data_IF_256788115503
#
_entry.id   IF_256788115503
#
_cell.length_a   1.000
_cell.length_b   1.000
_cell.length_c   1.000
_cell.angle_alpha   90.00
_cell.angle_beta   90.00
_cell.angle_gamma   90.00
#
_symmetry.space_group_name_H-M   'P 1'
#
loop_
_entity.id
_entity.type
_entity.pdbx_description
1 polymer ?
#
# COMPACT_ATOMS: atom_id res chain seq x y z
N UNK A 1 17.88 30.52 -6.16
CA UNK A 1 17.20 31.14 -6.00
C UNK A 1 16.63 31.78 -4.58
N UNK A 2 17.51 32.66 -3.90
CA UNK A 2 17.59 33.24 -2.65
C UNK A 2 16.06 33.07 -1.84
N UNK A 3 15.42 32.05 -1.62
CA UNK A 3 14.48 32.85 -0.82
C UNK A 3 14.12 33.57 0.28
N UNK A 4 13.26 34.05 0.64
CA UNK A 4 12.88 35.42 1.93
C UNK A 4 12.34 34.44 2.49
N UNK A 5 13.05 33.30 3.46
CA UNK A 5 12.86 32.67 4.26
C UNK A 5 14.28 32.28 5.21
N UNK A 6 13.69 32.57 6.67
CA UNK A 6 12.91 32.54 7.06
C UNK A 6 11.74 34.30 7.85
N UNK A 7 10.53 34.14 7.48
CA UNK A 7 9.56 34.92 8.17
C UNK A 7 10.54 35.84 9.24
N UNK A 8 10.56 36.88 9.29
CA UNK A 8 11.26 38.03 10.54
C UNK A 8 10.47 37.20 11.77
N UNK A 9 9.05 36.57 12.42
CA UNK A 9 8.24 36.05 13.20
C UNK A 9 8.91 34.55 13.32
N UNK A 10 9.81 33.90 12.54
CA UNK A 10 10.33 32.79 12.95
C UNK A 10 11.87 32.49 13.19
N UNK A 11 12.70 33.56 12.68
CA UNK A 11 14.01 34.05 12.83
C UNK A 11 14.48 33.86 14.03
N UNK A 12 13.50 34.21 14.83
CA UNK A 12 13.99 33.50 16.68
C UNK A 12 14.03 32.32 17.13
N UNK A 13 13.19 31.24 16.36
CA UNK A 13 12.63 30.33 16.32
C UNK A 13 13.67 28.76 15.60
N UNK A 14 14.26 29.34 14.50
CA UNK A 14 15.03 28.50 13.53
C UNK A 14 16.83 28.52 13.71
N UNK A 15 17.87 27.74 13.73
CA UNK A 15 18.88 27.83 13.86
C UNK A 15 19.75 28.79 13.28
N UNK A 16 20.60 29.24 14.06
CA UNK A 16 21.67 30.44 13.21
C UNK A 16 22.30 29.43 12.38
N UNK A 17 22.26 29.71 10.95
CA UNK A 17 23.04 28.93 10.38
C UNK A 17 22.36 28.31 9.12
N UNK A 18 20.83 28.12 8.84
CA UNK A 18 20.34 27.49 8.22
C UNK A 18 20.13 28.15 6.79
N UNK A 19 21.52 27.34 5.67
CA UNK A 19 21.32 28.22 4.39
C UNK A 19 20.16 27.72 3.37
N UNK A 20 18.80 28.45 2.90
CA UNK A 20 18.02 28.25 2.63
C UNK A 20 18.81 27.89 0.88
N UNK A 21 19.42 27.48 0.58
CA UNK A 21 20.10 27.00 -0.99
C UNK A 21 19.15 26.04 -1.50
N UNK A 22 18.09 26.37 -2.39
CA UNK A 22 17.46 25.72 -2.63
C UNK A 22 17.85 24.84 -4.38
N UNK A 23 17.92 23.83 -3.56
CA UNK A 23 18.09 22.65 -5.16
C UNK A 23 17.12 22.79 -6.21
N UNK A 24 17.53 22.83 -7.18
CA UNK A 24 16.29 23.04 -8.23
C UNK A 24 16.26 22.04 -8.85
N UNK A 25 15.39 20.55 -8.97
CA UNK A 25 15.84 19.62 -9.97
C UNK A 25 14.69 19.95 -11.35
N UNK A 26 15.15 19.53 -12.39
CA UNK A 26 14.45 19.63 -13.38
C UNK A 26 13.50 18.68 -13.77
N UNK A 27 12.05 19.06 -13.77
CA UNK A 27 11.32 17.85 -13.81
C UNK A 27 11.30 17.37 -15.25
N UNK A 28 12.09 16.13 -15.94
CA UNK A 28 11.98 15.28 -16.80
C UNK A 28 10.67 14.11 -16.93
N UNK A 29 10.20 13.93 -16.02
CA UNK A 29 9.09 12.94 -16.64
C UNK A 29 7.74 13.83 -17.26
N UNK A 30 7.73 12.82 -18.01
CA UNK A 30 7.27 13.05 -19.43
C UNK A 30 5.29 13.54 -19.02
N UNK A 31 4.98 13.26 -17.72
CA UNK A 31 3.54 13.59 -17.65
C UNK A 31 3.47 14.29 -16.38
N UNK A 32 4.23 14.67 -15.72
CA UNK A 32 4.20 16.13 -14.56
C UNK A 32 3.33 17.64 -15.57
N UNK A 33 2.42 18.10 -15.03
CA UNK A 33 2.16 19.79 -15.59
C UNK A 33 3.60 20.46 -15.34
N UNK A 34 4.61 20.11 -14.36
CA UNK A 34 5.76 20.64 -14.24
C UNK A 34 7.18 20.43 -15.24
N UNK A 35 6.58 19.23 -16.59
CA UNK A 35 7.64 18.74 -17.16
C UNK A 35 8.31 19.54 -17.75
N UNK A 36 9.50 20.03 -17.58
CA UNK A 36 10.65 21.03 -18.06
C UNK A 36 10.85 22.02 -17.75
N UNK A 37 9.98 22.30 -16.52
CA UNK A 37 10.41 23.17 -15.60
C UNK A 37 11.28 23.17 -13.72
N UNK A 38 12.35 23.74 -13.56
CA UNK A 38 12.83 23.15 -12.54
C UNK A 38 11.78 23.59 -11.50
N UNK A 39 11.70 22.47 -10.54
CA UNK A 39 11.11 22.76 -8.80
C UNK A 39 12.04 22.75 -7.77
N UNK A 40 11.43 23.11 -6.76
CA UNK A 40 12.49 23.35 -5.62
C UNK A 40 12.51 22.38 -4.81
N UNK A 41 13.57 21.80 -4.50
CA UNK A 41 13.52 20.64 -3.77
C UNK A 41 14.14 21.14 -2.44
N UNK A 42 13.66 20.58 -1.15
CA UNK A 42 13.98 21.18 -0.03
C UNK A 42 15.01 19.78 0.83
N UNK A 43 15.88 20.19 1.16
CA UNK A 43 16.61 19.16 2.16
C UNK A 43 16.01 18.94 3.76
N UNK A 44 15.85 17.48 4.10
CA UNK A 44 15.61 17.12 5.12
C UNK A 44 15.73 18.02 6.16
N UNK A 45 17.14 18.62 6.22
CA UNK A 45 17.53 19.75 7.47
C UNK A 45 16.74 20.77 7.50
N UNK A 46 15.87 21.26 6.25
CA UNK A 46 15.16 22.45 5.77
C UNK A 46 13.86 21.77 6.48
N UNK A 47 13.23 20.97 6.13
CA UNK A 47 12.20 20.70 6.41
C UNK A 47 12.43 20.36 8.11
N UNK A 48 13.09 20.12 8.21
CA UNK A 48 12.96 19.62 10.24
C UNK A 48 13.13 21.23 10.52
N UNK A 49 13.73 21.67 10.22
CA UNK A 49 14.19 22.95 10.80
C UNK A 49 12.66 23.87 10.65
N UNK A 50 11.76 23.81 9.18
CA UNK A 50 10.49 24.38 9.16
C UNK A 50 9.53 24.06 10.27
N UNK A 51 9.34 22.97 10.29
CA UNK A 51 8.47 22.17 10.87
C UNK A 51 8.69 22.86 13.03
N UNK A 52 9.89 22.69 13.52
CA UNK A 52 10.66 23.08 14.72
C UNK A 52 10.02 24.55 14.76
N UNK A 53 10.48 25.44 13.32
CA UNK A 53 10.22 26.84 13.59
C UNK A 53 9.06 27.41 14.04
N UNK A 54 8.06 26.93 13.24
CA UNK A 54 6.53 26.94 13.70
C UNK A 54 5.76 26.44 14.51
N UNK A 55 6.67 25.07 15.51
CA UNK A 55 5.83 24.57 16.23
C UNK A 55 6.52 25.52 17.44
N UNK A 56 7.40 25.77 17.38
CA UNK A 56 7.99 26.93 18.57
C UNK A 56 7.09 28.30 18.15
N UNK A 57 7.15 29.09 17.43
CA UNK A 57 6.79 30.08 17.05
C UNK A 57 5.14 30.10 17.85
N UNK A 58 4.15 28.79 17.08
CA UNK A 58 2.85 28.89 17.91
C UNK A 58 3.42 28.55 19.49
N UNK A 59 3.90 27.79 20.19
CA UNK A 59 3.84 27.54 21.29
C UNK A 59 4.35 29.11 22.10
N UNK A 60 5.22 30.34 21.28
CA UNK A 60 5.31 31.23 21.89
C UNK A 60 4.30 32.13 21.54
N UNK A 61 3.12 31.95 21.31
CA UNK A 61 2.04 32.57 20.19
C UNK A 61 3.00 33.52 19.87
N UNK A 62 3.59 33.53 18.89
CA UNK A 62 4.21 34.38 18.23
C UNK A 62 4.02 34.63 16.84
N UNK A 63 3.27 33.30 16.41
CA UNK A 63 2.26 33.44 15.22
C UNK A 63 1.34 34.29 15.23
N UNK A 64 0.93 34.71 13.50
CA UNK A 64 0.07 35.79 13.04
C UNK A 64 -1.03 34.44 13.43
N UNK A 65 -2.36 35.21 13.63
CA UNK A 65 -3.63 34.43 13.62
C UNK A 65 -3.60 33.48 12.29
N UNK A 66 -3.53 33.73 11.09
CA UNK A 66 -3.38 33.24 9.60
C UNK A 66 -2.55 32.11 9.47
N UNK A 67 -1.57 32.47 10.30
CA UNK A 67 -0.49 31.09 10.29
C UNK A 67 -0.75 29.99 11.52
N UNK A 68 -1.35 30.12 12.86
CA UNK A 68 -1.52 29.53 13.82
C UNK A 68 -2.11 27.73 13.45
N UNK A 69 -2.50 28.27 11.88
CA UNK A 69 -2.57 26.72 11.15
C UNK A 69 -1.71 25.55 10.80
N UNK A 70 -0.90 26.50 10.68
CA UNK A 70 0.53 26.34 10.24
C UNK A 70 1.75 25.09 11.42
N UNK A 71 1.85 26.17 12.78
CA UNK A 71 2.11 25.96 13.39
C UNK A 71 1.25 24.67 14.28
N UNK A 72 -0.19 24.40 14.53
CA UNK A 72 -0.49 23.37 14.74
C UNK A 72 -0.20 21.93 14.01
N UNK A 73 -0.43 22.26 12.17
CA UNK A 73 -0.04 21.20 11.83
C UNK A 73 1.51 20.52 12.05
N UNK A 74 2.62 21.34 12.79
CA UNK A 74 3.98 21.44 12.57
C UNK A 74 4.31 20.37 13.75
N UNK A 75 3.45 21.15 14.80
CA UNK A 75 3.51 20.32 16.44
C UNK A 75 2.75 18.66 16.25
N UNK A 76 2.01 18.78 15.54
CA UNK A 76 1.39 16.96 15.26
C UNK A 76 2.34 16.56 14.40
N UNK A 77 2.53 17.07 13.65
CA UNK A 77 3.86 16.49 12.47
C UNK A 77 5.17 15.93 13.11
N UNK A 78 5.49 16.69 14.38
CA UNK A 78 6.72 16.53 15.13
C UNK A 78 6.27 15.39 15.93
N UNK A 79 5.43 15.15 16.70
CA UNK A 79 4.72 14.24 17.50
C UNK A 79 4.64 12.78 16.93
N UNK A 80 4.33 13.08 15.82
CA UNK A 80 4.00 11.93 14.85
C UNK A 80 5.44 11.21 14.31
N UNK A 81 6.50 12.24 14.07
CA UNK A 81 8.12 11.92 13.81
C UNK A 81 8.69 11.39 14.69
N UNK A 82 8.22 11.83 15.83
CA UNK A 82 9.56 11.31 17.24
C UNK A 82 8.43 10.21 17.70
N UNK A 83 7.10 9.58 17.19
CA UNK A 83 6.68 8.54 17.78
C UNK A 83 7.28 6.95 17.19
N UNK A 84 7.15 7.51 15.80
CA UNK A 84 7.99 6.51 14.57
C UNK A 84 9.32 6.14 14.83
N UNK A 85 10.00 7.35 15.51
CA UNK A 85 11.47 7.15 15.67
C UNK A 85 11.35 6.20 17.07
N UNK A 86 11.08 6.57 17.83
CA UNK A 86 10.90 6.00 19.32
C UNK A 86 10.72 4.53 19.07
N UNK A 87 9.35 4.25 18.04
CA UNK A 87 8.97 2.68 17.89
C UNK A 87 9.87 2.27 16.89
N UNK A 88 10.63 2.87 15.99
CA UNK A 88 11.73 2.07 15.46
C UNK A 88 12.86 1.81 16.44
N UNK A 89 12.94 2.88 17.17
CA UNK A 89 14.64 2.53 17.80
C UNK A 89 14.11 1.38 19.14
N UNK A 90 13.09 1.12 19.55
CA UNK A 90 12.87 0.62 20.19
C UNK A 90 12.54 -0.97 20.02
N UNK A 91 11.98 -1.04 18.58
CA UNK A 91 11.84 -2.46 18.18
C UNK A 91 13.89 -2.95 17.50
N UNK A 92 14.23 -1.80 17.21
CA UNK A 92 16.05 -2.16 16.75
C UNK A 92 16.71 -2.59 18.14
N UNK A 93 16.16 -2.21 19.62
CA UNK A 93 16.88 -2.26 20.95
C UNK A 93 16.11 -3.50 21.31
N UNK A 94 15.01 -4.39 21.04
CA UNK A 94 14.63 -5.50 21.36
C UNK A 94 14.71 -6.58 20.04
N UNK A 95 15.68 -6.58 19.53
CA UNK A 95 16.13 -6.95 18.17
C UNK A 95 14.68 -7.26 17.35
N UNK A 96 13.80 -6.31 16.94
CA UNK A 96 12.67 -6.61 16.25
C UNK A 96 12.93 -5.90 14.62
N UNK A 97 13.00 -6.62 13.97
CA UNK A 97 13.38 -6.45 12.37
C UNK A 97 12.33 -5.12 11.86
N UNK A 98 12.84 -3.45 11.57
CA UNK A 98 12.06 -3.36 10.89
C UNK A 98 11.26 -3.16 9.43
N UNK A 99 12.05 -4.13 8.88
CA UNK A 99 11.74 -4.19 7.14
C UNK A 99 11.03 -5.72 6.86
N UNK A 100 9.79 -6.04 7.20
CA UNK A 100 9.34 -6.78 6.77
C UNK A 100 9.05 -6.85 5.02
N UNK A 101 9.31 -6.09 4.66
CA UNK A 101 9.14 -5.94 2.68
C UNK A 101 10.26 -6.42 2.27
N UNK A 102 12.13 -5.90 2.88
CA UNK A 102 13.27 -6.49 2.04
C UNK A 102 13.05 -8.05 2.99
N UNK A 103 12.54 -8.32 3.91
CA UNK A 103 12.75 -9.86 4.45
C UNK A 103 11.80 -10.58 3.48
N UNK A 104 10.65 -10.10 3.00
CA UNK A 104 9.80 -10.79 2.19
C UNK A 104 10.57 -11.17 0.65
N UNK A 105 10.74 -10.06 0.07
CA UNK A 105 11.19 -9.98 -1.22
C UNK A 105 12.99 -10.82 -1.46
N UNK A 106 13.56 -10.86 -0.27
CA UNK A 106 14.40 -11.54 0.16
C UNK A 106 14.28 -13.01 0.12
N UNK A 107 13.90 -13.54 0.83
CA UNK A 107 13.06 -14.83 0.99
C UNK A 107 12.10 -15.42 -0.38
N UNK A 108 11.54 -14.79 -1.40
CA UNK A 108 10.72 -14.92 -2.42
C UNK A 108 11.46 -16.09 -3.54
N UNK A 109 13.07 -16.04 -3.36
CA UNK A 109 13.48 -16.98 -3.67
C UNK A 109 13.54 -18.31 -2.97
N UNK A 110 13.92 -18.06 -2.03
CA UNK A 110 14.05 -19.17 -0.84
C UNK A 110 12.45 -19.80 -0.59
N UNK A 111 11.26 -19.58 -0.84
CA UNK A 111 9.73 -20.34 -0.47
C UNK A 111 9.60 -21.73 -1.47
N UNK A 112 9.77 -21.89 -2.78
CA UNK A 112 9.70 -23.12 -3.66
C UNK A 112 10.91 -24.18 -2.76
N UNK A 113 11.92 -23.60 -2.49
CA UNK A 113 13.03 -24.84 -1.53
C UNK A 113 12.31 -24.57 -0.08
N UNK A 114 11.77 -23.85 0.63
CA UNK A 114 10.98 -23.79 1.49
C UNK A 114 9.67 -25.03 1.47
N UNK A 115 9.00 -25.16 0.43
CA UNK A 115 8.06 -26.13 0.51
C UNK A 115 8.28 -27.36 0.09
N UNK A 116 9.89 -27.63 -0.87
CA UNK A 116 10.14 -29.03 -0.84
C UNK A 116 10.85 -29.22 0.85
N UNK A 117 11.64 -28.38 1.71
CA UNK A 117 12.14 -28.74 2.84
C UNK A 117 11.01 -29.47 4.01
N UNK A 118 10.10 -28.48 3.70
CA UNK A 118 8.35 -29.55 4.15
C UNK A 118 8.12 -30.32 3.55
N UNK A 119 8.69 -31.26 2.93
CA UNK A 119 8.32 -32.98 1.99
C UNK A 119 7.34 -32.56 0.64
N UNK A 120 7.36 -30.88 0.19
CA UNK A 120 6.29 -30.64 -0.75
C UNK A 120 6.79 -32.05 -1.65
N UNK A 121 6.18 -32.64 -2.90
CA UNK A 121 6.22 -33.35 -4.09
C UNK A 121 5.84 -33.21 -5.00
N UNK A 122 5.93 -33.59 -5.93
CA UNK A 122 5.18 -33.17 -7.51
C UNK A 122 5.30 -34.57 -7.94
N UNK A 123 3.70 -34.91 -8.42
CA UNK A 123 3.71 -36.16 -9.27
C UNK A 123 3.88 -36.07 -11.05
N UNK A 124 3.55 -35.21 -11.00
CA UNK A 124 3.84 -35.39 -12.28
C UNK A 124 5.55 -34.61 -13.24
N UNK A 125 6.92 -34.08 -12.46
CA UNK A 125 8.03 -33.76 -12.33
C UNK A 125 8.00 -32.78 -11.44
N UNK A 126 9.18 -32.30 -11.40
CA UNK A 126 9.83 -31.67 -10.02
C UNK A 126 9.46 -29.88 -9.90
N UNK A 127 8.72 -29.77 -11.14
CA UNK A 127 7.81 -28.50 -10.82
C UNK A 127 6.39 -28.28 -11.01
N UNK A 128 5.63 -29.38 -11.31
CA UNK A 128 4.39 -29.35 -12.02
C UNK A 128 3.69 -30.36 -10.34
N UNK A 129 2.29 -29.68 -9.86
CA UNK A 129 1.94 -30.48 -8.71
C UNK A 129 0.24 -30.80 -9.58
N UNK A 130 -0.50 -31.93 -9.15
CA UNK A 130 -2.07 -31.92 -9.26
C UNK A 130 -2.37 -31.83 -8.04
N UNK A 131 -3.74 -31.83 -7.84
CA UNK A 131 -4.36 -31.03 -6.67
C UNK A 131 -4.20 -32.40 -5.59
N UNK A 132 -4.04 -33.57 -6.19
CA UNK A 132 -3.89 -34.91 -4.93
C UNK A 132 -2.63 -34.08 -4.48
N UNK A 133 -1.56 -34.04 -5.36
CA UNK A 133 -0.15 -33.61 -4.35
C UNK A 133 -0.49 -32.12 -3.30
N UNK A 134 -1.60 -30.91 -3.50
CA UNK A 134 -1.23 -29.97 -2.66
C UNK A 134 -2.55 -30.36 -2.03
N UNK A 135 -3.68 -31.03 -2.04
CA UNK A 135 -4.46 -31.55 -0.84
C UNK A 135 -3.93 -32.43 0.11
N UNK A 136 -2.82 -33.04 0.03
CA UNK A 136 -2.37 -34.08 0.79
C UNK A 136 -0.84 -33.43 1.67
N UNK A 137 -0.39 -32.36 0.69
CA UNK A 137 0.69 -31.68 1.65
C UNK A 137 -0.46 -30.71 2.41
N UNK A 138 -1.26 -30.01 2.16
CA UNK A 138 -2.04 -29.39 2.60
C UNK A 138 -2.77 -29.82 3.67
N UNK A 139 -2.86 -31.07 3.72
CA UNK A 139 -3.53 -32.07 4.55
C UNK A 139 -5.27 -31.28 4.75
N UNK A 140 -5.94 -30.97 3.33
CA UNK A 140 -7.10 -30.40 3.35
C UNK A 140 -8.29 -31.11 2.24
N UNK A 141 -9.54 -31.04 2.77
CA UNK A 141 -10.14 -31.69 1.19
C UNK A 141 -10.13 -31.06 0.32
N UNK A 142 -10.45 -31.42 -0.92
CA UNK A 142 -10.58 -31.46 -2.23
C UNK A 142 -11.16 -30.15 -2.66
N UNK A 143 -12.77 -30.34 -1.96
CA UNK A 143 -13.61 -29.26 -1.80
C UNK A 143 -12.83 -27.86 -1.68
N UNK A 144 -12.04 -27.76 -0.48
CA UNK A 144 -11.81 -26.63 -0.16
C UNK A 144 -10.79 -26.44 -0.73
N UNK A 145 -10.23 -26.97 -1.12
CA UNK A 145 -8.74 -26.64 -2.40
C UNK A 145 -9.55 -25.75 -3.89
N UNK A 146 -10.69 -26.27 -4.24
CA UNK A 146 -11.67 -26.26 -5.60
C UNK A 146 -12.19 -24.36 -4.97
N UNK A 147 -12.59 -24.78 -3.70
CA UNK A 147 -13.35 -23.11 -3.56
C UNK A 147 -12.24 -22.44 -3.33
N UNK A 148 -11.21 -21.98 -2.92
CA UNK A 148 -9.98 -21.61 -3.24
C UNK A 148 -9.36 -20.98 -4.35
N UNK A 149 -9.32 -22.13 -5.36
CA UNK A 149 -8.77 -21.87 -6.74
C UNK A 149 -10.13 -20.93 -7.51
N UNK A 150 -11.26 -20.95 -7.01
CA UNK A 150 -12.30 -21.00 -7.74
C UNK A 150 -12.32 -19.01 -7.28
N UNK A 151 -11.51 -18.85 -6.41
CA UNK A 151 -11.58 -17.15 -5.98
C UNK A 151 -10.64 -16.72 -6.12
N UNK A 152 -9.74 -17.82 -6.42
CA UNK A 152 -8.06 -17.07 -7.15
C UNK A 152 -7.62 -17.37 -8.44
N UNK A 153 -8.42 -17.25 -9.40
CA UNK A 153 -8.51 -18.07 -10.68
C UNK A 153 -8.04 -17.60 -11.48
N UNK A 154 -8.22 -16.27 -11.30
CA UNK A 154 -6.94 -14.46 -12.20
C UNK A 154 -5.54 -14.74 -11.79
N UNK A 155 -5.11 -15.23 -10.19
CA UNK A 155 -3.70 -15.23 -9.82
C UNK A 155 -3.25 -16.85 -9.72
N UNK A 156 -4.31 -17.52 -10.13
CA UNK A 156 -3.69 -18.98 -10.28
C UNK A 156 -3.79 -19.65 -10.97
N UNK A 157 -3.33 -19.65 -12.49
CA UNK A 157 -3.69 -20.37 -14.05
C UNK A 157 -3.51 -22.03 -13.72
N UNK A 158 -4.56 -22.54 -13.58
CA UNK A 158 -4.18 -23.94 -14.37
C UNK A 158 -3.65 -24.72 -15.44
N UNK A 159 -2.97 -25.46 -15.52
CA UNK A 159 -2.17 -25.73 -16.89
C UNK A 159 -2.75 -26.87 -17.02
N UNK A 160 -3.23 -26.92 -18.16
CA UNK A 160 -3.84 -28.53 -18.84
C UNK A 160 -2.68 -29.47 -19.06
N UNK A 161 -2.90 -30.64 -18.57
CA UNK A 161 -2.01 -31.67 -18.92
C UNK A 161 -2.23 -32.73 -20.09
N UNK A 162 -1.22 -33.02 -21.27
CA UNK A 162 -1.76 -33.41 -22.09
C UNK A 162 -1.79 -35.08 -21.66
N UNK A 163 -2.29 -36.00 -22.47
CA UNK A 163 -3.10 -36.95 -21.89
C UNK A 163 -1.46 -37.83 -22.04
N UNK A 164 -0.89 -37.68 -23.00
CA UNK A 164 0.50 -38.36 -22.40
C UNK A 164 1.42 -38.48 -21.40
N UNK A 165 0.92 -37.42 -20.79
CA UNK A 165 1.42 -37.00 -19.60
C UNK A 165 1.11 -37.51 -18.52
N UNK A 166 -0.46 -37.68 -18.84
CA UNK A 166 -1.26 -37.72 -17.85
C UNK A 166 -1.04 -39.86 -17.20
N UNK A 167 -0.42 -39.96 -18.41
CA UNK A 167 -0.59 -41.51 -18.55
C UNK A 167 1.00 -41.42 -17.82
N UNK A 168 1.96 -41.07 -18.45
CA UNK A 168 3.04 -41.42 -18.16
C UNK A 168 3.55 -41.65 -16.40
N UNK A 169 2.72 -40.61 -16.01
CA UNK A 169 2.96 -40.66 -13.87
C UNK A 169 1.61 -41.72 -13.63
N UNK A 170 0.76 -42.49 -14.46
CA UNK A 170 0.15 -43.78 -14.25
C UNK A 170 -1.35 -42.89 -13.56
N UNK A 171 -1.73 -41.60 -14.32
CA UNK A 171 -3.17 -40.85 -14.26
C UNK A 171 -4.00 -41.73 -14.83
N UNK A 172 -5.66 -41.77 -14.95
CA UNK A 172 -6.49 -42.48 -15.51
C UNK A 172 -7.68 -41.70 -16.33
N UNK A 173 -7.13 -39.69 -15.80
CA UNK A 173 -8.52 -39.49 -16.08
C UNK A 173 -8.25 -39.17 -18.23
N UNK A 174 -9.35 -38.71 -18.15
CA UNK A 174 -8.99 -38.20 -19.64
C UNK A 174 -8.55 -36.42 -20.02
N UNK A 175 -8.36 -35.91 -18.77
CA UNK A 175 -8.17 -34.39 -18.65
C UNK A 175 -8.23 -34.13 -16.89
N UNK A 176 -6.86 -33.63 -17.13
CA UNK A 176 -5.97 -32.96 -15.57
C UNK A 176 -5.20 -31.61 -15.70
N UNK A 177 -5.44 -31.10 -14.66
CA UNK A 177 -5.16 -29.44 -14.71
C UNK A 177 -3.47 -29.93 -13.81
N UNK A 178 -1.95 -29.59 -13.83
CA UNK A 178 -1.30 -29.11 -12.85
C UNK A 178 -1.31 -28.00 -12.81
N UNK A 179 -0.27 -27.25 -11.98
CA UNK A 179 -0.04 -25.93 -11.13
C UNK A 179 1.28 -26.28 -11.37
N UNK A 180 2.19 -25.01 -11.40
CA UNK A 180 3.41 -24.87 -10.91
C UNK A 180 4.06 -24.48 -9.59
N UNK A 181 5.10 -25.02 -9.25
CA UNK A 181 5.39 -24.77 -7.98
C UNK A 181 5.36 -23.02 -7.27
N UNK A 182 5.30 -22.35 -7.61
CA UNK A 182 5.24 -20.93 -8.02
C UNK A 182 3.40 -20.64 -7.44
N UNK A 183 2.60 -21.26 -7.82
CA UNK A 183 1.21 -21.18 -7.78
C UNK A 183 0.81 -22.02 -6.33
N UNK A 184 1.44 -23.32 -6.45
CA UNK A 184 1.49 -23.66 -4.96
C UNK A 184 1.86 -23.27 -3.99
N UNK A 185 2.85 -22.47 -4.11
CA UNK A 185 3.45 -21.72 -2.85
C UNK A 185 2.54 -20.84 -2.29
N UNK A 186 1.84 -20.15 -3.24
CA UNK A 186 0.32 -18.76 -3.40
C UNK A 186 -0.10 -19.45 -2.47
N UNK A 187 -0.97 -20.88 -2.73
CA UNK A 187 -1.86 -21.66 -2.10
C UNK A 187 -1.16 -21.83 -0.68
N UNK A 188 -0.53 -22.40 -0.88
CA UNK A 188 0.17 -22.98 0.75
C UNK A 188 0.26 -22.35 1.82
N UNK A 189 0.74 -20.78 1.10
CA UNK A 189 0.77 -19.37 1.97
C UNK A 189 -1.02 -19.24 2.03
N UNK A 190 -1.53 -19.51 1.11
CA UNK A 190 -3.05 -18.61 1.14
C UNK A 190 -4.00 -19.26 2.03
N UNK A 191 -3.79 -20.68 2.50
CA UNK A 191 -4.77 -21.26 3.10
C UNK A 191 -4.19 -21.44 4.64
N UNK A 192 -5.05 -21.57 5.54
CA UNK A 192 -4.97 -21.62 7.20
C UNK A 192 -4.75 -22.78 7.83
N UNK A 193 -4.01 -23.70 6.56
CA UNK A 193 -3.74 -25.08 7.24
C UNK A 193 -2.69 -25.57 8.06
N UNK A 194 -2.29 -26.43 8.98
CA UNK A 194 -1.30 -26.48 9.51
C UNK A 194 -0.24 -26.81 9.02
N UNK A 195 0.40 -27.06 8.07
CA UNK A 195 1.54 -26.69 7.25
C UNK A 195 1.47 -25.29 6.40
N UNK A 196 0.26 -24.55 5.96
CA UNK A 196 0.35 -23.13 5.80
C UNK A 196 0.22 -22.43 6.58
N UNK A 197 0.12 -22.23 8.02
CA UNK A 197 0.66 -21.33 8.91
C UNK A 197 1.66 -21.81 9.55
N UNK A 198 2.57 -22.77 9.67
CA UNK A 198 4.04 -23.23 9.48
C UNK A 198 4.88 -22.04 8.68
N UNK A 199 4.80 -22.51 7.59
CA UNK A 199 5.28 -22.23 6.17
C UNK A 199 5.06 -20.20 6.71
N UNK A 200 4.07 -19.76 6.61
CA UNK A 200 3.75 -18.27 7.16
C UNK A 200 5.07 -18.10 7.99
N UNK A 201 4.74 -18.61 9.47
CA UNK A 201 5.74 -18.53 10.50
C UNK A 201 7.49 -18.43 9.86
N UNK A 202 7.65 -19.60 8.69
CA UNK A 202 8.85 -19.39 8.76
C UNK A 202 9.39 -17.96 7.81
N UNK A 203 8.34 -17.59 6.67
CA UNK A 203 8.48 -16.55 5.60
C UNK A 203 7.88 -15.45 6.41
N UNK A 204 7.18 -15.28 7.67
CA UNK A 204 6.67 -13.70 8.04
C UNK A 204 7.41 -13.92 9.52
N UNK A 205 8.23 -14.50 10.16
CA UNK A 205 8.07 -14.29 11.62
C UNK A 205 7.13 -15.02 12.66
N UNK A 206 6.47 -14.59 14.18
CA UNK A 206 5.81 -14.55 14.41
C UNK A 206 4.30 -14.03 14.52
N UNK A 207 4.30 -12.75 13.81
CA UNK A 207 3.12 -12.27 12.84
C UNK A 207 2.83 -13.26 11.93
N UNK A 208 3.58 -14.05 11.45
CA UNK A 208 3.17 -14.64 10.27
C UNK A 208 1.63 -15.53 10.07
N UNK A 209 1.17 -15.76 11.15
CA UNK A 209 -0.13 -16.75 11.40
C UNK A 209 -1.71 -16.19 11.58
N UNK A 210 -1.09 -14.59 11.14
CA UNK A 210 -2.20 -13.89 10.64
C UNK A 210 -1.96 -13.45 9.22
N UNK A 211 -1.31 -13.60 8.39
CA UNK A 211 -1.03 -12.63 7.01
C UNK A 211 -1.70 -14.64 6.46
N UNK A 212 -2.89 -13.89 5.68
CA UNK A 212 -3.21 -14.55 4.38
C UNK A 212 -3.04 -13.70 2.97
N UNK A 213 -1.56 -13.95 2.02
CA UNK A 213 -1.61 -13.64 1.55
C UNK A 213 -2.43 -12.96 0.34
N UNK A 214 -3.88 -13.64 0.44
CA UNK A 214 -5.33 -12.99 -0.18
C UNK A 214 -6.19 -12.15 0.03
N UNK A 215 -5.43 -11.60 1.55
CA UNK A 215 -6.25 -10.23 1.88
C UNK A 215 -6.00 -8.95 1.28
N UNK A 216 -6.24 -8.80 -0.05
CA UNK A 216 -6.57 -7.06 -0.43
C UNK A 216 -5.64 -6.46 0.27
N UNK A 217 -4.44 -5.59 -0.17
CA UNK A 217 -3.95 -4.49 -0.21
C UNK A 217 -4.67 -3.42 0.85
N UNK A 218 -5.45 -3.40 0.89
CA UNK A 218 -6.16 -2.57 1.84
C UNK A 218 -5.76 -3.22 3.37
N UNK A 219 -5.64 -4.74 3.67
CA UNK A 219 -5.34 -4.98 4.47
C UNK A 219 -4.02 -4.49 4.90
N UNK A 220 -3.21 -4.49 4.47
CA UNK A 220 -1.88 -4.46 4.85
C UNK A 220 -1.66 -2.49 5.37
N UNK A 221 -2.28 -1.76 4.24
CA UNK A 221 -2.76 -0.38 4.71
C UNK A 221 -3.42 -0.26 6.01
N UNK A 222 -4.30 -1.31 6.32
CA UNK A 222 -5.19 -1.55 7.62
C UNK A 222 -4.39 -0.96 8.75
N UNK A 223 -3.54 -2.22 8.98
CA UNK A 223 -2.17 -2.10 9.63
C UNK A 223 -1.63 -1.34 10.05
N UNK A 224 -0.68 -0.71 9.05
CA UNK A 224 0.10 0.48 8.92
C UNK A 224 -1.10 1.72 8.94
N UNK A 225 -2.00 2.10 8.68
CA UNK A 225 -2.86 3.14 9.27
C UNK A 225 -3.09 2.80 10.81
N UNK A 226 -3.36 1.79 11.05
CA UNK A 226 -3.63 1.78 12.65
C UNK A 226 -2.45 2.14 13.70
N UNK A 227 -1.41 2.11 13.06
CA UNK A 227 0.09 2.04 14.06
C UNK A 227 0.11 3.87 13.67
N UNK A 228 0.12 4.26 12.96
CA UNK A 228 0.54 5.92 12.28
C UNK A 228 -0.58 6.66 12.80
N UNK A 229 -1.71 6.13 12.79
CA UNK A 229 -2.83 7.14 13.62
C UNK A 229 -3.89 6.56 14.49
N UNK A 230 -2.64 6.16 15.56
CA UNK A 230 -3.28 5.53 16.38
C UNK A 230 -3.55 6.70 17.27
N UNK A 231 -5.39 6.37 18.43
CA UNK A 231 -5.72 7.70 19.19
C UNK A 231 -6.03 8.73 17.82
N UNK A 232 -6.24 8.62 16.69
CA UNK A 232 -7.11 9.75 15.74
C UNK A 232 -7.82 9.37 15.27
N UNK A 233 -8.69 8.37 15.94
CA UNK A 233 -9.92 7.71 15.81
C UNK A 233 -9.96 7.48 14.30
N UNK A 234 -9.29 6.23 13.67
CA UNK A 234 -9.49 6.04 12.27
C UNK A 234 -10.66 4.65 12.76
N UNK A 235 -11.09 4.88 11.43
CA UNK A 235 -12.57 3.83 11.40
C UNK A 235 -12.05 3.38 9.56
N UNK A 236 -12.64 2.17 9.68
CA UNK A 236 -12.23 1.68 8.73
C UNK A 236 -13.92 1.28 7.75
N UNK A 237 -13.74 1.11 6.35
CA UNK A 237 -14.98 1.10 5.90
C UNK A 237 -16.23 1.71 6.28
N UNK A 238 -16.09 2.89 6.54
CA UNK A 238 -16.65 4.03 7.58
C UNK A 238 -17.97 4.58 6.19
N UNK A 239 -19.47 4.68 6.47
CA UNK A 239 -20.55 5.34 5.99
C UNK A 239 -20.27 6.62 5.88
N UNK A 240 -20.46 7.03 4.62
CA UNK A 240 -20.41 8.54 4.95
C UNK A 240 -21.76 8.91 3.68
N UNK A 241 -22.82 9.40 4.29
CA UNK A 241 -24.25 9.43 3.51
C UNK A 241 -24.74 7.99 3.12
N UNK A 242 -24.99 7.87 1.89
CA UNK A 242 -25.26 6.94 1.20
C UNK A 242 -24.22 5.98 0.19
N UNK A 243 -22.32 6.70 0.94
CA UNK A 243 -21.21 5.59 0.42
C UNK A 243 -20.58 5.06 1.32
N UNK A 244 -19.61 4.70 0.88
CA UNK A 244 -18.42 3.86 1.71
C UNK A 244 -17.13 4.22 1.32
N UNK A 245 -16.02 4.66 2.51
CA UNK A 245 -14.62 4.80 1.99
C UNK A 245 -14.11 4.19 2.65
N UNK A 246 -12.77 3.90 2.70
CA UNK A 246 -12.11 2.53 3.08
C UNK A 246 -11.00 2.85 4.27
N UNK A 247 -11.35 4.30 4.77
CA UNK A 247 -10.51 4.63 5.59
C UNK A 247 -10.80 6.14 6.09
N UNK A 248 -11.56 6.23 7.33
CA UNK A 248 -11.42 7.69 7.96
C UNK A 248 -10.73 7.85 9.39
N UNK A 249 -10.43 9.03 8.90
CA UNK A 249 -9.78 9.61 9.84
C UNK A 249 -10.07 11.14 10.67
N UNK A 250 -11.04 10.48 11.49
CA UNK A 250 -12.10 11.33 12.28
C UNK A 250 -11.53 12.21 12.35
N UNK A 251 -10.62 12.27 13.57
CA UNK A 251 -10.15 14.03 14.39
C UNK A 251 -9.68 14.79 13.68
N UNK A 252 -9.01 13.96 12.18
CA UNK A 252 -8.30 14.80 10.95
C UNK A 252 -9.27 15.24 10.24
N UNK A 253 -10.44 15.11 9.82
CA UNK A 253 -11.60 15.72 8.85
C UNK A 253 -11.04 14.78 7.96
N UNK A 254 -10.54 13.83 7.79
CA UNK A 254 -9.25 12.87 6.94
C UNK A 254 -10.02 11.65 5.84
N UNK A 255 -10.29 11.61 4.48
CA UNK A 255 -11.19 10.11 4.13
C UNK A 255 -9.62 9.86 3.30
N UNK A 256 -9.40 8.61 2.97
CA UNK A 256 -8.22 8.06 2.35
C UNK A 256 -8.85 6.75 1.67
N UNK A 257 -8.41 6.65 0.00
CA UNK A 257 -9.32 5.72 -0.07
C UNK A 257 -7.71 4.78 -1.66
N UNK A 258 -7.97 3.84 -0.87
CA UNK A 258 -7.56 2.65 -1.74
C UNK A 258 -7.89 1.79 -2.67
N UNK A 259 -6.74 2.33 -4.09
CA UNK A 259 -7.64 1.98 -5.30
C UNK A 259 -9.17 2.69 -5.59
N UNK A 260 -9.72 3.38 -5.01
CA UNK A 260 -11.04 4.02 -5.52
C UNK A 260 -11.79 4.50 -6.68
N UNK A 261 -10.73 4.16 -7.82
CA UNK A 261 -10.66 4.33 -9.12
C UNK A 261 -10.69 2.84 -10.15
N UNK A 262 -10.56 1.78 -9.08
CA UNK A 262 -10.73 0.52 -9.70
C UNK A 262 -12.40 -0.17 -8.78
N UNK A 263 -13.72 -0.10 -9.86
CA UNK A 263 -14.44 -0.17 -9.11
C UNK A 263 -14.97 -1.21 -10.34
N UNK A 264 -15.84 -2.89 -10.71
CA UNK A 264 -16.52 -3.05 -11.40
C UNK A 264 -17.61 -2.24 -12.21
N UNK A 265 -18.02 -1.02 -11.61
CA UNK A 265 -19.38 -0.41 -12.09
C UNK A 265 -19.16 0.79 -12.02
N UNK A 266 -17.93 1.58 -12.27
CA UNK A 266 -17.47 2.86 -11.90
C UNK A 266 -18.11 3.48 -13.37
N UNK A 267 -18.86 4.47 -12.55
CA UNK A 267 -19.62 5.60 -13.29
C UNK A 267 -18.97 7.22 -13.19
N UNK A 268 -18.25 7.79 -14.32
CA UNK A 268 -17.27 8.97 -13.46
C UNK A 268 -18.48 10.22 -13.53
N UNK A 269 -19.34 10.22 -13.72
CA UNK A 269 -20.59 11.11 -13.08
C UNK A 269 -21.20 10.77 -11.67
N UNK A 270 -20.98 9.64 -11.18
CA UNK A 270 -21.75 9.16 -10.13
C UNK A 270 -20.49 9.45 -8.97
N UNK A 271 -19.29 9.22 -9.60
CA UNK A 271 -18.02 9.45 -9.19
C UNK A 271 -17.92 10.81 -8.41
N UNK A 272 -17.77 11.48 -9.43
CA UNK A 272 -17.79 13.02 -9.59
C UNK A 272 -18.39 14.13 -8.38
N UNK A 273 -20.16 12.88 -7.88
CA UNK A 273 -21.39 13.37 -7.06
C UNK A 273 -20.96 12.81 -6.13
N UNK A 274 -20.22 11.78 -5.59
CA UNK A 274 -20.04 11.08 -4.42
C UNK A 274 -18.80 12.25 -4.13
N UNK A 275 -17.31 12.42 -4.70
CA UNK A 275 -16.05 12.86 -4.53
C UNK A 275 -16.51 14.27 -3.78
N UNK A 276 -17.51 15.13 -4.96
CA UNK A 276 -18.31 16.94 -4.10
C UNK A 276 -18.85 16.50 -2.82
N UNK A 277 -19.53 15.26 -2.55
CA UNK A 277 -20.14 15.40 -1.17
C UNK A 277 -19.60 15.08 -0.60
N UNK A 278 -18.24 14.12 -0.33
CA UNK A 278 -17.43 14.03 0.82
C UNK A 278 -16.09 15.15 0.79
N UNK A 279 -16.13 15.91 -0.22
CA UNK A 279 -15.08 17.01 0.13
C UNK A 279 -16.15 18.07 0.74
N UNK A 280 -17.00 18.30 0.80
CA UNK A 280 -18.08 19.51 1.58
C UNK A 280 -17.10 19.17 3.07
N UNK A 281 -17.27 18.10 3.05
CA UNK A 281 -17.14 17.97 5.01
C UNK A 281 -15.27 17.83 5.50
N UNK A 282 -14.64 16.89 3.99
CA UNK A 282 -13.89 16.26 4.19
C UNK A 282 -12.40 16.43 3.43
N UNK A 283 -11.16 16.64 3.88
CA UNK A 283 -10.21 16.38 2.99
C UNK A 283 -10.07 15.01 2.75
N UNK A 284 -9.83 14.51 1.05
CA UNK A 284 -10.20 13.41 -0.12
C UNK A 284 -8.42 12.85 -0.49
N UNK A 285 -8.01 11.60 0.13
CA UNK A 285 -6.41 11.73 -0.58
C UNK A 285 -6.92 10.00 -1.14
N UNK A 286 -7.13 10.01 -2.26
CA UNK A 286 -6.86 8.61 -3.17
C UNK A 286 -5.65 8.39 -3.64
N UNK A 287 -5.10 6.84 -3.23
CA UNK A 287 -4.29 6.02 -3.79
C UNK A 287 -4.15 4.89 -4.43
N UNK A 288 -3.30 4.92 -5.38
CA UNK A 288 -2.71 3.32 -5.13
C UNK A 288 -2.07 2.43 -4.21
N UNK A 289 -2.64 1.18 -4.31
CA UNK A 289 -1.99 0.01 -2.54
C UNK A 289 -0.55 0.06 -3.08
N UNK A 290 0.26 0.37 -4.18
CA UNK A 290 1.53 0.46 -4.69
C UNK A 290 2.59 1.36 -4.04
N UNK A 291 1.49 2.62 -3.72
CA UNK A 291 2.63 4.14 -3.26
C UNK A 291 3.24 3.63 -2.06
N UNK A 292 4.90 4.35 -2.03
CA UNK A 292 5.10 4.10 -0.89
C UNK A 292 4.40 4.84 0.57
N UNK A 293 4.97 4.72 1.47
CA UNK A 293 3.85 5.25 2.72
C UNK A 293 4.42 7.10 2.73
N UNK A 294 5.96 7.39 2.10
CA UNK A 294 6.40 8.55 1.91
C UNK A 294 5.30 9.36 0.63
N UNK A 295 5.06 8.69 -0.20
CA UNK A 295 3.61 9.10 -0.90
C UNK A 295 2.67 9.60 -0.52
N UNK A 296 2.24 8.44 0.15
CA UNK A 296 0.74 8.52 0.67
C UNK A 296 0.82 10.06 1.37
N UNK A 297 1.72 10.18 2.50
CA UNK A 297 1.71 11.09 3.54
C UNK A 297 1.95 12.80 2.91
N UNK A 298 2.67 12.85 1.74
CA UNK A 298 3.10 13.84 1.09
C UNK A 298 1.17 14.31 0.86
N UNK A 299 0.68 13.38 0.37
CA UNK A 299 -0.50 13.35 0.04
C UNK A 299 -1.54 14.04 1.35
N UNK A 300 -1.13 13.30 1.84
CA UNK A 300 -2.10 13.48 3.43
C UNK A 300 -1.72 15.09 3.66
N UNK A 301 -0.31 15.10 3.49
CA UNK A 301 0.22 16.67 4.23
C UNK A 301 -0.74 17.69 3.13
N UNK A 302 -0.27 17.51 1.96
CA UNK A 302 -1.13 18.48 0.89
C UNK A 302 -2.61 18.85 0.95
N UNK A 303 -3.10 18.02 1.71
CA UNK A 303 -4.63 17.94 1.89
C UNK A 303 -5.13 18.89 1.99
N UNK A 304 -6.04 19.82 1.92
CA UNK A 304 -7.18 20.52 2.30
C UNK A 304 -8.77 19.90 2.52
N UNK A 305 -9.18 20.28 3.83
CA UNK A 305 -10.73 20.21 3.41
C UNK A 305 -10.90 20.78 2.09
N UNK A 306 -12.16 20.41 1.64
CA UNK A 306 -13.00 20.51 0.28
C UNK A 306 -11.88 20.10 -1.12
N UNK A 307 -10.84 19.42 -0.67
CA UNK A 307 -9.86 19.29 -1.82
C UNK A 307 -9.29 17.50 -2.31
N UNK A 308 -9.18 17.20 -3.35
CA UNK A 308 -8.99 16.16 -3.71
C UNK A 308 -7.61 15.84 -3.95
N UNK A 309 -6.93 14.84 -3.07
CA UNK A 309 -5.33 14.11 -3.91
C UNK A 309 -5.42 13.31 -3.97
N UNK A 310 -4.94 13.15 -5.84
CA UNK A 310 -5.05 11.89 -5.88
C UNK A 310 -3.62 11.18 -6.82
N UNK A 311 -3.00 10.16 -5.92
CA UNK A 311 -1.73 9.90 -5.89
C UNK A 311 -1.50 8.86 -7.17
N UNK A 312 -2.18 8.96 -8.14
CA UNK A 312 -1.91 7.75 -9.29
C UNK A 312 -2.65 8.54 -10.55
N UNK A 313 -2.07 7.98 -11.54
CA UNK A 313 -2.14 8.45 -13.00
C UNK A 313 -3.31 7.31 -13.67
N UNK A 314 -3.87 7.59 -14.79
CA UNK A 314 -4.71 6.94 -15.16
C UNK A 314 -4.45 6.22 -16.48
N UNK A 315 -3.13 6.93 -17.48
CA UNK A 315 -2.60 6.33 -18.52
C UNK A 315 -1.70 5.40 -17.87
N UNK A 316 -1.32 5.39 -16.62
CA UNK A 316 -0.27 3.86 -16.31
C UNK A 316 -1.33 2.96 -15.98
N UNK A 317 -2.21 3.31 -14.85
CA UNK A 317 -3.22 2.02 -14.70
C UNK A 317 -4.15 1.47 -15.62
N UNK A 318 -4.34 1.95 -17.26
CA UNK A 318 -4.88 1.40 -17.90
C UNK A 318 -4.03 0.23 -18.57
N UNK A 319 -2.66 0.19 -18.38
CA UNK A 319 -1.80 -0.88 -18.68
C UNK A 319 -1.89 -2.13 -17.37
N UNK A 320 -2.52 -1.81 -16.72
CA UNK A 320 -2.51 -2.59 -15.06
C UNK A 320 -3.66 -3.28 -15.14
N UNK A 321 -5.09 -2.95 -15.82
CA UNK A 321 -6.48 -2.99 -15.44
C UNK A 321 -7.00 -4.21 -16.62
N UNK A 322 -7.21 -5.23 -15.66
CA UNK A 322 -7.46 -7.04 -16.02
C UNK A 322 -8.72 -6.52 -17.39
N UNK A 323 -9.40 -5.63 -17.33
CA UNK A 323 -10.58 -5.17 -18.37
C UNK A 323 -9.83 -4.28 -19.30
N UNK A 324 -9.80 -4.54 -20.45
CA UNK A 324 -9.61 -4.01 -21.84
C UNK A 324 -10.69 -2.80 -22.02
N UNK A 325 -10.37 -1.75 -21.39
CA UNK A 325 -11.17 -0.32 -21.71
C UNK A 325 -10.27 0.48 -22.27
N UNK A 326 -10.80 0.44 -23.85
CA UNK A 326 -9.87 1.01 -24.68
C UNK A 326 -10.02 2.59 -24.57
N UNK A 327 -9.19 3.60 -24.60
CA UNK A 327 -9.04 4.57 -23.72
C UNK A 327 -9.35 5.75 -25.66
N UNK A 328 -10.44 5.19 -26.27
CA UNK A 328 -10.75 5.57 -27.40
C UNK A 328 -12.00 5.57 -27.66
N UNK A 329 -12.57 6.50 -27.21
CA UNK A 329 -14.15 7.10 -27.70
C UNK A 329 -14.41 8.19 -26.55
N UNK A 330 -13.28 9.26 -26.30
CA UNK A 330 -13.47 10.83 -26.49
C UNK A 330 -13.32 11.48 -27.35
N UNK A 331 -14.00 11.39 -28.48
CA UNK A 331 -14.01 12.05 -29.57
C UNK A 331 -15.42 11.57 -30.54
N UNK A 332 -16.27 12.35 -30.09
CA UNK A 332 -17.51 12.94 -31.24
C UNK A 332 -18.72 13.10 -30.46
N UNK A 333 -19.24 14.46 -30.80
CA UNK A 333 -20.35 15.02 -30.64
C UNK A 333 -20.48 14.92 -29.04
#
# INVERSE_FOLDING_TARGET
>A
MKTNWPPKTLKPFIDKGLSVVVNSVKVVAKNSPHKGRNITVYETSFIESFIRGYALALAYDALRQNQNHIGKRCVILQSSLVRTVLETAIKQACGLSPNIQKTAQKHYIDVVKLIKDFGFTCSVNDDIAIKKDITQFLDIPESTLNNFLRKHKNDIKPIQLKSATIRAFGGKASRMNGYHLDDVTKIALGMDSVVGIELKKKVFGQVGSFVKPETKEEIQWREVLSKVFEGFDLRFNYPIGPYKVDFLVARLMLVLECNGYCHRYYDDKQEKVREKLITQKYSLVRFHHKVNLETLFNGILQAKPGTTIKLYDFEQLGQEMPFNINPLNADMA
#
